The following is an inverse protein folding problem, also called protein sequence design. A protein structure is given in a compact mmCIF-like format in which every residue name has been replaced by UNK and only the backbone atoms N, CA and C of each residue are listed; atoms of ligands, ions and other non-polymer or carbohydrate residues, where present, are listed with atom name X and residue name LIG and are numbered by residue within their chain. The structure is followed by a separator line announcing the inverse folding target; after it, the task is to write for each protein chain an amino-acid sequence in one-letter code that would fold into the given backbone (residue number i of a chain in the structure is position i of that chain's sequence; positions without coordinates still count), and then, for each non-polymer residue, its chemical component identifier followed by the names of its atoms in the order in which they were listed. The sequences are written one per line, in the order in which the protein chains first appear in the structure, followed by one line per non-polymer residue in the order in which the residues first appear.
data_IF_237672611182
#
_entry.id   IF_237672611182
#
_cell.length_a   1.000
_cell.length_b   1.000
_cell.length_c   1.000
_cell.angle_alpha   90.00
_cell.angle_beta   90.00
_cell.angle_gamma   90.00
#
_symmetry.space_group_name_H-M   'P 1'
#
loop_
_entity.id
_entity.type
_entity.pdbx_description
1 polymer ?
#
# COMPACT_ATOMS: atom_id res chain seq x y z
N UNK A 1 -17.51 1.18 -16.57
CA UNK A 1 -16.09 0.26 -15.67
C UNK A 1 -15.69 -0.24 -17.14
N UNK A 2 -16.51 -0.77 -17.87
CA UNK A 2 -15.27 -1.25 -19.13
C UNK A 2 -14.94 -0.17 -19.81
N UNK A 3 -15.14 0.84 -20.47
CA UNK A 3 -15.34 1.82 -21.90
C UNK A 3 -14.51 2.63 -20.84
N UNK A 4 -14.32 2.89 -19.78
CA UNK A 4 -13.69 3.96 -18.76
C UNK A 4 -12.07 2.94 -18.36
N UNK A 5 -12.15 1.62 -18.18
CA UNK A 5 -11.04 0.87 -18.04
C UNK A 5 -9.83 0.79 -19.59
N UNK A 6 -10.95 0.46 -20.57
CA UNK A 6 -9.94 0.87 -21.38
C UNK A 6 -9.53 2.29 -21.97
N UNK A 7 -10.44 3.08 -21.60
CA UNK A 7 -9.93 4.39 -22.16
C UNK A 7 -8.68 4.82 -21.38
N UNK A 8 -8.87 4.11 -19.95
CA UNK A 8 -7.55 4.63 -18.98
C UNK A 8 -6.06 4.07 -19.73
N UNK A 9 -6.19 2.57 -20.05
CA UNK A 9 -5.32 1.44 -20.42
C UNK A 9 -4.66 2.04 -22.11
N UNK A 10 -5.57 2.69 -22.65
CA UNK A 10 -5.23 3.36 -23.90
C UNK A 10 -4.70 4.53 -23.82
N UNK A 11 -5.17 5.61 -23.17
CA UNK A 11 -4.32 6.56 -22.94
C UNK A 11 -3.21 6.36 -21.95
N UNK A 12 -2.90 5.77 -21.11
CA UNK A 12 -1.78 5.47 -20.17
C UNK A 12 -0.09 4.97 -21.70
N UNK A 13 -0.72 4.24 -22.02
CA UNK A 13 -0.02 3.50 -23.43
C UNK A 13 0.45 4.68 -24.89
N UNK A 14 -0.62 5.89 -24.79
CA UNK A 14 0.09 6.81 -26.09
C UNK A 14 0.47 7.47 -25.48
N UNK A 15 0.58 8.03 -24.04
CA UNK A 15 1.00 9.22 -23.01
C UNK A 15 2.71 8.94 -23.21
N UNK A 16 3.31 9.97 -23.27
CA UNK A 16 5.14 9.61 -23.39
C UNK A 16 5.40 9.10 -21.92
N UNK A 17 6.32 8.19 -21.84
CA UNK A 17 6.95 7.38 -20.66
C UNK A 17 7.96 8.78 -20.24
N UNK A 18 7.88 8.76 -18.83
CA UNK A 18 9.16 9.74 -17.95
C UNK A 18 9.97 9.42 -18.01
N UNK A 19 11.05 10.90 -17.70
CA UNK A 19 12.75 10.44 -18.14
C UNK A 19 13.30 9.71 -17.25
N UNK A 20 14.11 8.78 -17.99
CA UNK A 20 14.70 7.74 -16.80
C UNK A 20 15.63 8.26 -15.35
N UNK A 21 15.66 9.72 -15.42
CA UNK A 21 16.38 10.32 -14.55
C UNK A 21 15.36 10.54 -13.08
N UNK A 22 14.23 10.69 -13.42
CA UNK A 22 12.96 10.92 -12.74
C UNK A 22 12.43 9.43 -12.34
N UNK A 23 12.80 8.97 -13.22
CA UNK A 23 12.49 7.20 -12.80
C UNK A 23 13.07 6.56 -11.46
N UNK A 24 14.67 6.57 -11.95
CA UNK A 24 15.45 7.04 -10.87
C UNK A 24 15.17 7.41 -9.65
N UNK A 25 15.38 8.55 -9.54
CA UNK A 25 14.78 9.48 -8.63
C UNK A 25 14.03 9.04 -7.76
N UNK A 26 12.72 8.96 -8.14
CA UNK A 26 11.31 7.93 -7.84
C UNK A 26 11.72 6.92 -7.18
N UNK A 27 12.42 6.05 -7.96
CA UNK A 27 12.40 4.39 -7.44
C UNK A 27 13.89 4.41 -6.15
N UNK A 28 14.46 5.45 -5.90
CA UNK A 28 15.49 5.87 -4.97
C UNK A 28 14.91 6.08 -3.53
N UNK A 29 14.18 7.18 -3.83
CA UNK A 29 13.01 7.57 -2.66
C UNK A 29 12.16 6.69 -2.15
N UNK A 30 11.27 6.21 -2.87
CA UNK A 30 10.39 5.24 -2.79
C UNK A 30 10.57 3.92 -2.37
N UNK A 31 11.38 3.12 -3.28
CA UNK A 31 11.98 1.75 -2.86
C UNK A 31 11.48 1.04 -3.41
N UNK A 32 9.71 1.01 -4.40
CA UNK A 32 9.10 0.60 -4.64
C UNK A 32 9.14 -1.00 -5.11
N UNK A 33 8.43 -1.39 -4.84
CA UNK A 33 8.08 -3.53 -5.08
C UNK A 33 8.05 -3.44 -6.04
N UNK A 34 7.95 -4.83 -6.90
CA UNK A 34 7.34 -5.18 -8.34
C UNK A 34 7.80 -4.91 -9.15
N UNK A 35 7.58 -4.67 -10.77
CA UNK A 35 8.37 -4.78 -11.56
C UNK A 35 9.04 -3.15 -12.54
N UNK A 36 10.18 -3.40 -11.12
CA UNK A 36 10.87 -1.96 -11.01
C UNK A 36 12.13 -3.11 -11.49
N UNK A 37 12.85 -3.80 -11.73
CA UNK A 37 13.53 -4.81 -12.45
C UNK A 37 14.79 -3.57 -13.11
N UNK A 38 14.22 -3.23 -14.68
CA UNK A 38 15.05 -2.23 -15.33
C UNK A 38 15.53 -0.74 -14.97
N UNK A 39 14.94 -0.42 -13.88
CA UNK A 39 15.07 0.98 -13.23
C UNK A 39 15.84 0.59 -12.46
N UNK A 40 15.79 -0.28 -11.11
CA UNK A 40 16.43 -1.10 -10.01
C UNK A 40 18.40 -1.04 -10.64
N UNK A 41 18.36 -1.21 -11.91
CA UNK A 41 19.53 -2.20 -12.93
C UNK A 41 20.28 -0.72 -13.33
N UNK A 42 19.47 0.47 -14.03
CA UNK A 42 19.83 1.91 -14.05
C UNK A 42 20.62 2.89 -12.64
N UNK A 43 19.41 2.37 -11.54
CA UNK A 43 19.84 3.29 -10.28
C UNK A 43 21.13 2.71 -9.47
N UNK A 44 21.75 1.20 -9.40
CA UNK A 44 22.43 0.96 -9.27
C UNK A 44 23.71 0.68 -9.38
N UNK A 45 23.97 0.85 -11.02
CA UNK A 45 24.94 1.60 -11.87
C UNK A 45 25.65 3.50 -11.40
N UNK A 46 24.40 4.20 -11.04
CA UNK A 46 23.96 5.67 -10.34
C UNK A 46 25.08 5.50 -8.87
N UNK A 47 23.71 4.71 -7.85
CA UNK A 47 24.60 4.42 -6.91
C UNK A 47 24.75 2.69 -6.12
N UNK A 48 25.53 2.35 -6.10
CA UNK A 48 26.18 1.06 -5.32
C UNK A 48 25.28 0.34 -4.23
N UNK A 49 25.37 1.87 -3.46
CA UNK A 49 24.64 1.24 -2.03
C UNK A 49 23.03 1.22 -1.87
N UNK A 50 22.17 1.26 -3.17
CA UNK A 50 20.81 0.94 -3.58
C UNK A 50 20.46 -0.49 -3.14
N UNK A 51 19.87 -1.18 -2.12
CA UNK A 51 19.09 -2.45 -2.17
C UNK A 51 17.66 -2.75 -2.54
N UNK A 52 17.65 -3.22 -3.33
CA UNK A 52 16.47 -3.90 -3.28
C UNK A 52 15.45 -4.11 -2.70
N UNK A 53 14.36 -3.56 -2.29
CA UNK A 53 13.41 -3.86 -1.24
C UNK A 53 12.29 -5.25 -1.67
N UNK A 54 12.80 -5.86 -0.28
CA UNK A 54 11.89 -7.35 0.10
C UNK A 54 10.78 -7.27 0.31
N UNK A 55 10.23 -6.01 1.18
CA UNK A 55 9.03 -5.99 1.85
C UNK A 55 7.98 -6.54 1.30
N UNK A 56 7.91 -6.71 0.15
CA UNK A 56 6.46 -7.21 -0.50
C UNK A 56 5.18 -8.33 0.63
N UNK A 57 6.10 -9.83 0.84
CA UNK A 57 5.11 -9.81 1.72
C UNK A 57 4.14 -8.79 3.32
N UNK A 58 4.96 -7.91 3.78
CA UNK A 58 4.72 -7.43 4.76
C UNK A 58 3.73 -6.36 4.45
N UNK A 59 3.86 -5.39 3.18
CA UNK A 59 3.51 -4.52 2.31
C UNK A 59 2.02 -5.57 2.46
N UNK A 60 1.84 -5.98 1.69
CA UNK A 60 0.86 -6.96 1.12
C UNK A 60 0.10 -7.18 2.45
N UNK A 61 0.37 -7.92 3.22
CA UNK A 61 -0.46 -8.15 4.49
C UNK A 61 -1.02 -7.04 5.45
N UNK A 62 -0.34 -6.15 5.37
CA UNK A 62 -0.42 -4.58 6.35
C UNK A 62 -1.56 -4.00 5.18
N UNK A 63 -1.42 -4.39 4.24
CA UNK A 63 -2.52 -3.69 3.14
C UNK A 63 -3.74 -4.34 3.53
N UNK A 64 -4.08 -5.60 2.85
CA UNK A 64 -5.18 -6.26 3.71
C UNK A 64 -5.97 -6.25 4.84
N UNK A 65 -4.90 -6.28 6.15
CA UNK A 65 -5.49 -5.86 6.82
C UNK A 65 -6.08 -4.37 7.13
N UNK A 66 -5.31 -3.60 6.56
CA UNK A 66 -5.76 -1.82 6.13
C UNK A 66 -7.01 -2.15 6.08
N UNK A 67 -7.62 -2.83 4.83
CA UNK A 67 -8.46 -3.08 4.29
C UNK A 67 -9.72 -3.32 5.06
N UNK A 68 -9.17 -4.59 5.87
CA UNK A 68 -10.56 -4.76 6.82
C UNK A 68 -10.67 -4.07 8.13
N UNK A 69 -9.46 -3.17 8.42
CA UNK A 69 -9.82 -2.12 9.47
C UNK A 69 -10.53 -0.59 8.85
N UNK A 70 -10.47 -0.57 7.63
CA UNK A 70 -10.95 0.27 7.10
C UNK A 70 -12.44 -0.01 7.14
N UNK A 71 -12.69 -1.19 6.45
CA UNK A 71 -14.10 -1.45 6.27
C UNK A 71 -15.02 -1.62 7.45
N UNK A 72 -13.91 -1.86 8.76
CA UNK A 72 -15.04 -1.57 10.04
C UNK A 72 -15.21 -0.84 10.55
N UNK A 73 -14.09 0.66 10.27
CA UNK A 73 -15.34 1.75 10.57
C UNK A 73 -16.43 2.43 9.80
N UNK A 74 -16.48 1.70 8.55
CA UNK A 74 -17.69 1.90 7.69
C UNK A 74 -18.86 1.03 8.40
N UNK A 75 -18.59 0.12 8.82
CA UNK A 75 -19.62 -0.81 9.42
C UNK A 75 -20.35 -0.66 10.61
N UNK A 76 -19.38 -0.12 11.88
CA UNK A 76 -20.00 0.05 13.30
C UNK A 76 -21.13 1.04 13.10
N UNK A 77 -20.69 2.66 12.19
CA UNK A 77 -21.56 2.99 12.63
C UNK A 77 -23.08 2.63 12.15
N UNK A 78 -22.99 2.11 10.72
CA UNK A 78 -23.99 1.61 10.37
C UNK A 78 -24.95 0.00 11.47
N UNK A 79 -24.22 -0.18 11.89
CA UNK A 79 -24.66 -1.46 13.15
C UNK A 79 -25.08 -0.83 14.17
N UNK A 80 -24.60 0.88 14.28
CA UNK A 80 -25.08 1.54 15.70
C UNK A 80 -26.85 1.77 15.24
N UNK A 81 -26.62 2.38 13.25
CA UNK A 81 -28.47 2.84 13.21
C UNK A 81 -29.24 1.33 13.13
N UNK A 82 -28.78 0.43 12.79
CA UNK A 82 -29.53 -0.73 12.90
C UNK A 82 -30.08 -1.05 14.01
N UNK A 83 -29.24 -0.18 15.25
CA UNK A 83 -29.43 -1.32 16.84
C UNK A 83 -28.68 -3.22 16.41
N UNK A 84 -28.23 -3.34 15.91
CA UNK A 84 -27.26 -4.46 15.79
C UNK A 84 -26.20 -4.16 16.98
N UNK A 85 -26.62 -4.67 18.62
CA UNK A 85 -25.36 -4.67 19.03
C UNK A 85 -24.83 -5.62 19.59
N UNK A 86 -24.83 -6.74 18.75
CA UNK A 86 -23.94 -8.32 18.52
C UNK A 86 -22.71 -7.95 17.66
N UNK A 87 -23.49 -7.13 16.04
CA UNK A 87 -22.66 -7.00 14.69
C UNK A 87 -21.83 -5.76 15.52
N UNK A 88 -22.18 -4.83 16.15
CA UNK A 88 -21.48 -3.17 16.57
C UNK A 88 -20.11 -4.14 17.70
N UNK A 89 -20.62 -5.00 18.15
CA UNK A 89 -19.38 -5.45 19.38
C UNK A 89 -18.39 -6.22 18.07
N UNK A 90 -18.50 -6.93 17.71
CA UNK A 90 -18.02 -8.28 16.52
C UNK A 90 -17.28 -6.86 15.82
N UNK A 91 -17.74 -6.11 15.16
CA UNK A 91 -17.07 -4.93 14.41
C UNK A 91 -16.03 -3.94 14.76
N UNK A 92 -16.93 -3.65 16.26
CA UNK A 92 -15.87 -3.18 17.02
C UNK A 92 -14.54 -4.20 17.31
N UNK A 93 -14.34 -5.36 17.74
CA UNK A 93 -13.93 -5.93 17.97
C UNK A 93 -12.72 -6.49 17.11
N UNK A 94 -13.33 -6.17 15.69
CA UNK A 94 -12.16 -6.14 14.91
C UNK A 94 -11.26 -5.64 14.31
N UNK A 95 -12.42 -3.84 14.66
CA UNK A 95 -11.66 -2.98 14.51
C UNK A 95 -10.40 -2.95 15.51
N UNK A 96 -10.07 -3.30 16.51
CA UNK A 96 -9.39 -3.10 17.93
C UNK A 96 -7.66 -4.12 17.75
N UNK A 97 -8.36 -5.35 17.04
CA UNK A 97 -7.80 -6.42 16.93
C UNK A 97 -6.91 -5.84 14.99
N UNK A 98 -7.26 -5.54 14.67
CA UNK A 98 -6.37 -4.97 13.65
C UNK A 98 -6.18 -3.92 13.87
N UNK A 99 -6.14 -2.91 14.47
CA UNK A 99 -5.74 -2.16 14.77
C UNK A 99 -4.32 -1.99 15.55
N UNK A 100 -4.31 -3.14 16.47
CA UNK A 100 -3.42 -3.84 17.32
C UNK A 100 -2.57 -4.57 16.46
N UNK A 101 -2.64 -5.36 15.32
CA UNK A 101 -1.97 -5.81 14.49
C UNK A 101 -1.03 -4.69 13.57
N UNK A 102 -1.67 -3.75 12.75
CA UNK A 102 -1.38 -2.71 11.99
C UNK A 102 -0.39 -1.76 12.98
N UNK A 103 -0.67 -2.02 14.26
CA UNK A 103 0.58 -0.97 15.31
C UNK A 103 2.23 -1.49 15.75
N UNK A 104 1.85 -3.43 15.26
CA UNK A 104 2.94 -3.42 15.58
C UNK A 104 3.63 -4.40 14.00
N UNK A 105 2.74 -4.10 13.16
CA UNK A 105 3.55 -5.10 11.62
C UNK A 105 3.67 -3.47 10.73
N UNK A 106 3.61 -2.78 11.08
CA UNK A 106 3.17 -1.61 10.09
C UNK A 106 4.01 -0.28 10.96
N UNK A 107 3.29 0.32 11.93
CA UNK A 107 3.53 1.84 12.98
C UNK A 107 5.02 1.80 12.98
N UNK A 108 5.38 0.61 13.98
CA UNK A 108 6.02 0.33 15.00
C UNK A 108 7.72 0.17 14.19
N UNK A 109 7.24 -0.56 12.46
CA UNK A 109 8.46 -0.75 11.90
C UNK A 109 8.65 0.73 11.22
N UNK A 110 8.13 1.61 10.83
CA UNK A 110 8.08 2.86 10.57
C UNK A 110 8.76 3.45 11.06
N UNK A 111 9.30 3.77 12.51
CA UNK A 111 10.43 4.36 13.33
C UNK A 111 11.94 3.59 13.00
N UNK A 112 11.86 2.33 13.37
CA UNK A 112 13.16 1.49 12.94
C UNK A 112 13.71 2.30 11.43
N UNK A 113 13.31 2.43 10.23
CA UNK A 113 13.42 2.68 9.02
C UNK A 113 13.89 4.29 9.14
N UNK A 114 13.62 4.90 10.24
CA UNK A 114 14.30 6.60 10.39
C UNK A 114 15.32 6.30 10.97
N UNK A 115 16.47 5.60 10.61
CA UNK A 115 18.03 6.36 11.01
C UNK A 115 19.29 6.18 9.14
#
# INVERSE_FOLDING_TARGET
MIVSTIGCIIAGLITKPESVEILVEFYTRVRAWGFWKPVYEKAVKINPAIEKNTDFYRDWFNIIIGIIWQMSLVAIPMYLVIQDMSALGIGTGVLLITSYILKKSWYDKLKKKTI
#
